data_IF_130818167073
#
_entry.id   IF_130818167073
#
_cell.length_a   1.000
_cell.length_b   1.000
_cell.length_c   1.000
_cell.angle_alpha   90.00
_cell.angle_beta   90.00
_cell.angle_gamma   90.00
#
_symmetry.space_group_name_H-M   'P 1'
#
loop_
_entity.id
_entity.type
_entity.pdbx_description
1 polymer ?
#
# COMPACT_ATOMS: atom_id res chain seq x y z
N UNK A 1 -4.02 -2.66 15.68
CA UNK A 1 -3.56 -2.19 14.43
C UNK A 1 -2.02 -1.92 13.71
N UNK A 2 -1.11 -2.47 13.18
CA UNK A 2 0.02 -2.61 13.69
C UNK A 2 0.44 -1.37 12.14
N UNK A 3 1.65 -0.72 12.66
CA UNK A 3 2.20 -0.28 11.29
C UNK A 3 3.48 -1.15 10.81
N UNK A 4 3.57 -1.55 9.93
CA UNK A 4 4.64 -2.29 8.72
C UNK A 4 5.68 -1.51 9.19
N UNK A 5 5.94 -0.20 8.69
CA UNK A 5 6.70 0.52 7.84
C UNK A 5 7.11 1.27 8.77
N UNK A 6 8.28 1.49 10.03
CA UNK A 6 8.57 2.77 10.66
C UNK A 6 9.52 3.99 10.30
N UNK A 7 9.52 5.09 10.76
CA UNK A 7 10.20 6.40 10.01
C UNK A 7 11.48 5.50 9.88
N UNK A 8 12.22 4.92 11.06
CA UNK A 8 13.72 4.57 10.46
C UNK A 8 13.94 3.42 9.70
N UNK A 9 12.65 2.35 9.34
CA UNK A 9 12.93 1.70 7.92
C UNK A 9 12.66 2.12 6.50
N UNK A 10 11.76 3.30 6.78
CA UNK A 10 11.61 4.01 5.31
C UNK A 10 13.07 5.00 4.98
N UNK A 11 13.41 5.48 5.77
CA UNK A 11 14.80 6.09 6.08
C UNK A 11 16.18 5.45 5.62
N UNK A 12 15.82 3.99 6.06
CA UNK A 12 17.23 3.01 5.82
C UNK A 12 16.57 2.42 3.95
N UNK A 13 15.20 2.30 3.77
CA UNK A 13 15.17 2.64 2.54
C UNK A 13 15.59 3.03 1.31
N UNK A 14 15.88 4.40 1.75
CA UNK A 14 16.51 5.40 1.23
C UNK A 14 15.63 6.41 0.85
N UNK A 15 14.15 6.47 1.54
CA UNK A 15 12.91 7.52 1.20
C UNK A 15 13.36 8.61 2.11
N UNK A 16 13.06 10.12 1.50
CA UNK A 16 13.45 10.99 1.94
C UNK A 16 12.36 12.09 2.66
N UNK A 17 11.30 11.80 1.52
CA UNK A 17 9.86 13.04 1.27
C UNK A 17 9.19 13.16 2.49
N UNK A 18 8.94 12.59 3.21
CA UNK A 18 8.11 12.56 4.39
C UNK A 18 8.76 12.75 5.51
N UNK A 19 8.10 14.31 5.97
CA UNK A 19 8.92 14.97 7.47
C UNK A 19 8.52 13.94 8.61
N UNK A 20 9.60 13.71 9.31
CA UNK A 20 9.36 13.05 10.68
C UNK A 20 8.01 13.23 11.14
N UNK A 21 7.64 14.40 11.68
CA UNK A 21 6.10 14.60 12.06
C UNK A 21 5.09 14.29 11.22
N UNK A 22 5.09 14.00 9.90
CA UNK A 22 4.03 13.52 9.17
C UNK A 22 4.17 12.27 9.32
N UNK A 23 5.20 11.33 8.98
CA UNK A 23 5.76 9.96 8.95
C UNK A 23 4.81 8.61 9.15
N UNK A 24 4.64 9.00 10.79
CA UNK A 24 3.84 7.94 11.87
C UNK A 24 2.39 7.91 11.14
N UNK A 25 1.58 8.70 10.83
CA UNK A 25 0.18 8.99 10.27
C UNK A 25 0.03 8.30 8.52
N UNK A 26 1.19 9.05 8.07
CA UNK A 26 1.30 8.66 6.20
C UNK A 26 1.61 6.94 6.43
N UNK A 27 2.55 6.13 7.25
CA UNK A 27 2.99 5.32 7.19
C UNK A 27 2.13 4.36 7.38
N UNK A 28 1.24 4.38 8.78
CA UNK A 28 -0.10 4.10 9.79
C UNK A 28 -1.09 3.84 8.37
N UNK A 29 -1.52 4.69 7.49
CA UNK A 29 -2.40 4.90 6.62
C UNK A 29 -2.01 3.76 5.30
N UNK A 30 -0.87 3.51 5.16
CA UNK A 30 -0.32 3.17 3.67
C UNK A 30 -0.41 1.09 4.40
N UNK A 31 0.13 1.18 5.82
CA UNK A 31 -0.22 -0.14 6.33
C UNK A 31 -2.16 -0.38 5.95
N UNK A 32 -2.56 0.31 6.45
CA UNK A 32 -4.58 -0.02 6.59
C UNK A 32 -4.35 -0.47 4.77
N UNK A 33 -4.00 0.38 3.93
CA UNK A 33 -4.34 -0.04 2.41
C UNK A 33 -3.70 -1.24 1.92
N UNK A 34 -2.59 -1.64 2.46
CA UNK A 34 -2.02 -3.31 2.41
C UNK A 34 -2.80 -4.16 2.98
N UNK A 35 -3.65 -3.92 4.52
CA UNK A 35 -4.33 -4.77 5.30
C UNK A 35 -5.47 -5.08 3.76
N UNK A 36 -6.20 -3.97 3.03
CA UNK A 36 -7.51 -3.62 2.17
C UNK A 36 -6.88 -4.81 1.32
N UNK A 37 -5.65 -4.48 0.72
CA UNK A 37 -4.88 -5.10 -0.62
C UNK A 37 -4.39 -6.45 -0.42
N UNK A 38 -4.33 -7.08 0.98
CA UNK A 38 -3.94 -8.29 1.22
C UNK A 38 -5.34 -9.07 1.76
N UNK A 39 -6.63 -8.50 1.71
CA UNK A 39 -7.74 -8.83 2.35
C UNK A 39 -7.61 -9.67 4.07
N UNK A 40 -6.77 -8.28 4.56
CA UNK A 40 -6.64 -8.45 6.10
C UNK A 40 -5.72 -9.39 6.77
N UNK A 41 -5.55 -10.54 6.12
CA UNK A 41 -4.53 -11.90 6.29
C UNK A 41 -3.45 -11.27 7.47
N UNK A 42 -2.67 -10.29 6.93
CA UNK A 42 -1.66 -10.16 7.81
C UNK A 42 -2.19 -9.70 9.24
N UNK A 43 -3.05 -8.73 9.77
CA UNK A 43 -3.96 -8.92 10.70
C UNK A 43 -4.64 -10.55 11.62
N UNK A 44 -5.22 -10.59 10.61
CA UNK A 44 -6.10 -12.39 10.90
C UNK A 44 -5.26 -13.16 10.87
N UNK A 45 -3.82 -13.17 10.27
CA UNK A 45 -2.82 -14.87 10.54
C UNK A 45 -1.75 -14.25 11.62
N UNK A 46 -2.01 -13.32 12.79
CA UNK A 46 -1.27 -13.10 14.08
C UNK A 46 0.08 -11.77 13.82
N UNK A 47 -0.19 -11.07 12.42
CA UNK A 47 0.56 -10.07 12.64
C UNK A 47 1.78 -10.37 11.22
N UNK A 48 2.52 -9.04 11.42
CA UNK A 48 3.86 -8.89 10.59
C UNK A 48 4.69 -9.90 10.89
N UNK A 49 4.54 -10.08 12.29
CA UNK A 49 5.70 -10.83 12.62
C UNK A 49 5.71 -12.49 11.94
N UNK A 50 3.98 -12.95 12.06
CA UNK A 50 4.07 -14.14 11.34
C UNK A 50 4.34 -14.61 10.40
N UNK A 51 4.56 -13.44 9.59
CA UNK A 51 5.03 -13.60 7.76
C UNK A 51 6.44 -14.68 7.99
N UNK A 52 6.88 -15.05 6.37
CA UNK A 52 7.99 -15.24 6.28
C UNK A 52 9.13 -13.92 5.83
N UNK A 53 10.31 -14.05 6.33
CA UNK A 53 11.02 -12.84 6.02
C UNK A 53 10.69 -12.55 4.84
N UNK A 54 11.12 -12.88 3.84
CA UNK A 54 10.31 -12.64 2.07
C UNK A 54 9.36 -11.72 2.25
N UNK A 55 8.18 -12.14 3.10
CA UNK A 55 7.22 -11.56 2.78
C UNK A 55 7.11 -10.86 3.96
N UNK A 56 7.48 -10.66 5.27
CA UNK A 56 7.48 -9.10 5.63
C UNK A 56 8.18 -8.30 4.74
N UNK A 57 9.44 -8.36 4.21
CA UNK A 57 9.97 -7.53 3.66
C UNK A 57 9.34 -6.71 2.66
N UNK A 58 8.78 -7.66 2.10
CA UNK A 58 7.62 -6.71 0.56
C UNK A 58 6.62 -5.91 1.54
N UNK A 59 6.12 -6.59 2.51
CA UNK A 59 5.19 -6.21 2.78
C UNK A 59 5.57 -4.33 3.47
N UNK A 60 6.63 -4.92 4.12
CA UNK A 60 7.56 -3.09 4.56
C UNK A 60 7.66 -2.26 3.20
N UNK A 61 8.42 -2.94 2.36
CA UNK A 61 8.79 -2.27 0.99
C UNK A 61 7.36 -1.69 0.77
N UNK A 62 6.54 -2.09 0.71
CA UNK A 62 5.05 -1.55 -0.31
C UNK A 62 4.87 -0.45 0.37
N UNK A 63 4.66 -0.36 2.01
CA UNK A 63 4.03 0.03 3.01
C UNK A 63 4.84 1.60 2.20
N UNK A 64 6.40 1.50 2.58
CA UNK A 64 7.30 2.51 2.35
C UNK A 64 7.01 3.41 1.64
N UNK A 65 6.76 2.32 -0.25
CA UNK A 65 6.87 3.04 -1.39
C UNK A 65 5.50 3.83 -1.52
N UNK A 66 4.04 3.41 -0.72
CA UNK A 66 2.85 3.65 -0.99
C UNK A 66 3.00 4.60 -0.50
N UNK A 67 3.26 4.99 0.98
CA UNK A 67 3.70 5.98 1.60
C UNK A 67 4.22 7.43 0.79
N UNK A 68 5.41 7.03 0.39
CA UNK A 68 6.09 8.05 -0.32
C UNK A 68 5.39 8.66 -1.38
N UNK A 69 4.91 8.02 -2.29
CA UNK A 69 3.90 8.06 -3.32
C UNK A 69 2.94 8.76 -3.42
N UNK A 70 1.97 8.45 -1.98
CA UNK A 70 1.13 9.32 -1.59
C UNK A 70 0.99 11.03 -0.92
N UNK A 71 2.77 10.95 -0.58
CA UNK A 71 2.97 11.82 -0.13
C UNK A 71 3.04 13.10 -1.37
N UNK A 72 4.23 12.96 -2.21
CA UNK A 72 4.32 12.94 -3.82
C UNK A 72 3.08 13.43 -4.75
N UNK A 73 2.01 12.80 -4.69
CA UNK A 73 1.21 13.40 -5.38
C UNK A 73 -0.22 13.10 -5.13
N UNK A 74 -0.92 13.75 -3.93
CA UNK A 74 -1.47 13.77 -3.14
C UNK A 74 -3.02 14.26 -4.24
N UNK A 75 -2.77 15.30 -4.91
CA UNK A 75 -3.49 16.18 -6.02
C UNK A 75 -4.05 15.07 -7.16
N UNK A 76 -2.95 14.05 -7.43
CA UNK A 76 -3.58 12.93 -8.39
C UNK A 76 -4.80 11.88 -7.57
N UNK A 77 -3.94 11.64 -6.34
CA UNK A 77 -4.82 10.73 -5.69
C UNK A 77 -6.54 11.45 -5.27
N UNK A 78 -6.14 12.44 -4.90
CA UNK A 78 -7.81 13.06 -4.74
C UNK A 78 -8.47 13.48 -6.09
N UNK A 79 -8.22 13.79 -7.06
CA UNK A 79 -8.33 13.57 -8.63
C UNK A 79 -8.70 12.25 -9.25
N UNK A 80 -8.08 11.20 -8.42
CA UNK A 80 -8.48 9.43 -8.88
C UNK A 80 -9.32 9.57 -8.55
N UNK A 81 -9.82 9.29 -6.78
CA UNK A 81 -10.56 8.95 -5.64
C UNK A 81 -11.90 9.90 -6.00
N UNK A 82 -12.33 11.04 -6.78
CA UNK A 82 -13.33 12.22 -6.75
C UNK A 82 -13.82 11.54 -8.56
N UNK A 83 -12.87 11.03 -9.31
CA UNK A 83 -13.59 10.40 -10.42
C UNK A 83 -14.23 9.12 -10.46
N UNK A 84 -13.52 8.55 -9.33
CA UNK A 84 -13.97 6.95 -9.32
C UNK A 84 -15.55 6.80 -8.34
N UNK A 85 -15.81 8.18 -7.54
CA UNK A 85 -17.09 8.47 -6.77
C UNK A 85 -18.18 8.87 -7.80
N UNK A 86 -18.31 9.21 -8.69
CA UNK A 86 -18.84 10.01 -9.89
C UNK A 86 -19.06 8.84 -11.14
N UNK A 87 -18.36 8.14 -11.07
CA UNK A 87 -18.51 7.09 -12.14
C UNK A 87 -18.84 5.45 -12.07
N UNK A 88 -18.92 5.03 -10.94
CA UNK A 88 -18.55 3.82 -10.24
C UNK A 88 -17.80 3.18 -11.31
N UNK A 89 -17.37 3.54 -12.27
CA UNK A 89 -16.55 2.42 -13.38
C UNK A 89 -14.83 3.06 -13.12
N UNK A 90 -14.35 2.26 -13.81
CA UNK A 90 -12.53 1.61 -13.33
C UNK A 90 -12.22 3.41 -14.70
N UNK A 91 -11.56 4.62 -13.75
CA UNK A 91 -11.34 5.47 -14.30
C UNK A 91 -9.75 5.22 -15.18
N UNK A 92 -10.26 5.25 -16.31
CA UNK A 92 -8.79 5.38 -17.02
C UNK A 92 -8.18 6.81 -16.86
N UNK A 93 -7.43 6.72 -15.81
CA UNK A 93 -6.62 7.77 -15.25
C UNK A 93 -5.25 8.39 -16.45
N UNK A 94 -5.90 8.94 -17.63
CA UNK A 94 -5.23 9.08 -18.56
C UNK A 94 -3.93 10.04 -18.95
N UNK A 95 -3.71 10.75 -17.42
CA UNK A 95 -2.66 11.20 -16.63
C UNK A 95 -1.73 10.49 -16.15
N UNK A 96 -1.81 9.77 -15.63
CA UNK A 96 -1.03 8.08 -15.36
C UNK A 96 -1.22 7.04 -15.43
N UNK A 97 -0.33 6.56 -16.85
CA UNK A 97 -0.79 5.42 -16.87
C UNK A 97 -0.11 3.87 -16.16
N UNK A 98 0.14 4.18 -15.13
CA UNK A 98 0.61 3.40 -14.08
C UNK A 98 -0.47 3.51 -12.89
N UNK A 99 -1.32 3.67 -12.21
CA UNK A 99 -2.07 3.67 -11.65
C UNK A 99 -3.22 2.75 -11.72
N UNK A 100 -3.45 2.14 -10.39
CA UNK A 100 -4.78 1.60 -10.69
C UNK A 100 -5.81 1.54 -9.17
N UNK A 101 -6.89 1.17 -9.11
CA UNK A 101 -7.83 0.88 -8.29
C UNK A 101 -8.15 -0.39 -7.61
N UNK A 102 -7.91 -0.53 -6.43
CA UNK A 102 -8.05 -2.31 -5.92
C UNK A 102 -8.78 -2.35 -4.50
N UNK A 103 -10.05 -2.59 -4.14
CA UNK A 103 -10.66 -2.60 -3.18
C UNK A 103 -10.77 -1.23 -2.26
N UNK A 104 -11.17 -0.14 -3.08
CA UNK A 104 -11.22 1.20 -2.58
C UNK A 104 -9.36 1.98 -2.54
N UNK A 105 -8.65 1.32 -2.98
CA UNK A 105 -6.96 1.80 -2.73
C UNK A 105 -6.80 2.25 -4.03
N UNK A 106 -6.24 3.61 -4.10
CA UNK A 106 -5.52 3.51 -5.38
C UNK A 106 -3.95 3.88 -5.32
N UNK A 107 -3.42 2.82 -5.80
CA UNK A 107 -2.30 1.80 -5.81
C UNK A 107 -1.29 2.19 -7.54
N UNK A 108 0.07 2.71 -7.28
CA UNK A 108 0.62 2.60 -8.58
C UNK A 108 0.92 0.56 -8.87
N UNK A 109 0.61 0.50 -9.98
CA UNK A 109 0.69 -0.84 -10.74
C UNK A 109 1.92 -1.83 -10.10
N UNK A 110 2.65 -0.67 -10.49
CA UNK A 110 4.13 -1.54 -9.56
C UNK A 110 4.41 -2.04 -8.69
N UNK A 111 3.90 -1.38 -7.20
CA UNK A 111 3.65 -1.51 -6.44
C UNK A 111 2.93 -2.45 -5.53
N UNK A 112 1.76 -2.97 -7.01
CA UNK A 112 0.48 -3.75 -6.43
C UNK A 112 1.40 -5.05 -6.69
N UNK A 113 1.99 -5.11 -8.31
CA UNK A 113 2.65 -6.09 -9.10
C UNK A 113 3.80 -6.65 -8.02
N UNK A 114 4.49 -6.04 -6.80
CA UNK A 114 5.48 -5.98 -6.10
C UNK A 114 4.89 -6.87 -4.89
N UNK A 115 3.59 -6.07 -4.28
CA UNK A 115 2.80 -7.08 -3.25
C UNK A 115 2.62 -8.20 -3.54
N UNK A 116 1.80 -8.62 -4.79
CA UNK A 116 1.49 -9.92 -5.50
C UNK A 116 2.56 -10.78 -5.10
N UNK A 117 3.68 -10.73 -5.09
CA UNK A 117 4.99 -11.58 -4.99
C UNK A 117 4.97 -12.29 -3.24
N UNK A 118 4.18 -11.40 -2.27
CA UNK A 118 3.85 -11.99 -1.13
C UNK A 118 3.33 -13.56 -1.19
N UNK A 119 2.50 -13.53 -2.11
CA UNK A 119 1.63 -14.44 -2.16
C UNK A 119 0.12 -14.41 -1.17
N UNK A 120 -0.04 -12.59 -0.54
CA UNK A 120 -1.08 -12.49 0.65
C UNK A 120 -2.23 -11.78 -0.31
N UNK A 121 -1.74 -11.82 -1.99
CA UNK A 121 -2.94 -10.99 -2.56
C UNK A 121 -4.14 -11.88 -3.19
N UNK A 122 -3.94 -13.27 -3.23
CA UNK A 122 -4.85 -13.91 -4.22
C UNK A 122 -6.06 -14.64 -3.43
N UNK A 123 -6.92 -14.65 -3.51
CA UNK A 123 -8.25 -15.27 -2.81
C UNK A 123 -8.13 -17.03 -2.38
N UNK A 124 -7.04 -17.40 -1.80
CA UNK A 124 -7.04 -18.83 -2.08
C UNK A 124 -7.22 -18.91 -0.52
N UNK A 125 -8.55 -20.17 -0.65
CA UNK A 125 -8.58 -20.39 0.74
C UNK A 125 -8.15 -21.48 1.61
N UNK A 126 -6.79 -22.15 0.59
CA UNK A 126 -5.92 -23.63 0.80
C UNK A 126 -4.91 -22.98 1.74
N UNK A 127 -4.30 -21.64 1.73
CA UNK A 127 -3.28 -21.24 2.06
C UNK A 127 -3.56 -20.10 3.77
N UNK A 128 -4.64 -20.49 3.96
CA UNK A 128 -5.03 -19.81 5.74
C UNK A 128 -5.77 -20.57 6.33
#
# INVERSE_FOLDING_TARGET
MENYCTYEQYRAMGYTTIPDVDAPGRLMQSSRNIDSLTFNRIPGGGGIEALTSYQEDVVRQCTAQLADYYYNNQSIIESALSAYSINGVSVNLTASPMIEIRDGVVIPSYIMSFLEQSGLCCLNVDRW
#
